data_IF_237416319394
#
_entry.id   IF_237416319394
#
_cell.length_a   1.000
_cell.length_b   1.000
_cell.length_c   1.000
_cell.angle_alpha   90.00
_cell.angle_beta   90.00
_cell.angle_gamma   90.00
#
_symmetry.space_group_name_H-M   'P 1'
#
loop_
_entity.id
_entity.type
_entity.pdbx_description
1 polymer ?
#
# COMPACT_ATOMS: atom_id res chain seq x y z
N UNK A 1 -3.64 -9.49 16.52
CA UNK A 1 -3.32 -9.48 14.86
C UNK A 1 -4.19 -9.15 13.77
N UNK A 2 -5.55 -10.15 14.16
CA UNK A 2 -6.36 -9.73 13.62
C UNK A 2 -7.03 -8.37 12.98
N UNK A 3 -6.76 -7.38 13.75
CA UNK A 3 -7.08 -6.25 12.94
C UNK A 3 -6.16 -5.56 12.51
N UNK A 4 -4.88 -6.16 12.43
CA UNK A 4 -3.77 -5.28 11.48
C UNK A 4 -3.56 -5.86 10.51
N UNK A 5 -4.13 -7.56 10.33
CA UNK A 5 -4.10 -7.91 8.98
C UNK A 5 -5.56 -7.14 8.30
N UNK A 6 -6.54 -7.09 8.50
CA UNK A 6 -7.70 -6.27 8.12
C UNK A 6 -7.37 -5.11 7.58
N UNK A 7 -6.93 -4.38 8.56
CA UNK A 7 -6.52 -2.78 8.13
C UNK A 7 -5.17 -2.78 6.98
N UNK A 8 -4.33 -3.62 6.78
CA UNK A 8 -3.21 -3.57 5.83
C UNK A 8 -3.83 -4.59 4.33
N UNK A 9 -5.17 -5.31 4.29
CA UNK A 9 -5.20 -5.86 3.09
C UNK A 9 -6.63 -6.36 3.11
N UNK A 10 -7.59 -5.70 3.93
CA UNK A 10 -8.95 -5.84 3.53
C UNK A 10 -9.89 -4.86 3.41
N UNK A 11 -9.02 -3.48 4.34
CA UNK A 11 -9.58 -1.90 4.21
C UNK A 11 -9.47 -1.18 2.68
N UNK A 12 -10.25 -1.32 2.31
CA UNK A 12 -10.17 0.15 0.68
C UNK A 12 -10.14 1.45 1.59
N UNK A 13 -8.86 2.38 1.08
CA UNK A 13 -9.27 3.56 1.51
C UNK A 13 -9.85 4.44 1.28
N UNK A 14 -11.05 4.98 2.16
CA UNK A 14 -12.00 6.17 1.63
C UNK A 14 -11.56 7.66 1.13
N UNK A 15 -10.87 7.65 0.19
CA UNK A 15 -9.27 9.20 -0.22
C UNK A 15 -8.97 8.98 -1.32
N UNK A 16 -9.35 10.11 -2.04
CA UNK A 16 -8.43 10.00 -3.44
C UNK A 16 -7.27 10.03 -3.24
N UNK A 17 -6.75 9.85 -1.72
CA UNK A 17 -5.62 10.54 -1.58
C UNK A 17 -4.21 8.75 -1.93
N UNK A 18 -5.23 8.01 -1.62
CA UNK A 18 -4.60 6.40 -2.57
C UNK A 18 -5.47 5.88 -3.42
N UNK A 19 -6.47 6.83 -4.08
CA UNK A 19 -7.37 6.58 -4.90
C UNK A 19 -7.69 4.78 -4.89
N UNK A 20 -8.05 4.78 -3.66
CA UNK A 20 -8.85 3.15 -3.36
C UNK A 20 -7.82 2.37 -3.02
N UNK A 21 -6.64 2.47 -2.92
CA UNK A 21 -5.60 1.06 -2.64
C UNK A 21 -5.52 1.14 -1.05
N UNK A 22 -5.15 -0.04 -1.10
CA UNK A 22 -4.97 -0.27 0.47
C UNK A 22 -3.53 -0.09 0.70
N UNK A 23 -3.68 -0.04 2.35
CA UNK A 23 -2.02 0.01 2.46
C UNK A 23 -0.57 -1.06 2.51
N UNK A 24 -1.13 -1.85 1.78
CA UNK A 24 0.10 -2.89 1.45
C UNK A 24 0.36 -2.86 -0.13
N UNK A 25 -0.25 -2.67 -1.09
CA UNK A 25 -0.44 -2.32 -2.11
C UNK A 25 0.21 -0.77 -2.62
N UNK A 26 0.20 0.21 -1.72
CA UNK A 26 0.83 1.17 -1.92
C UNK A 26 2.63 1.22 -1.24
N UNK A 27 2.95 -0.36 -0.31
CA UNK A 27 4.23 -0.62 0.30
C UNK A 27 4.98 -1.14 -1.35
N UNK A 28 3.95 -2.33 -1.70
CA UNK A 28 4.24 -3.08 -3.46
C UNK A 28 4.91 -1.80 -3.71
N UNK A 29 3.64 -0.97 -4.46
CA UNK A 29 4.51 -0.12 -5.62
C UNK A 29 5.53 0.62 -5.23
N UNK A 30 5.84 1.04 -3.83
CA UNK A 30 7.44 1.55 -3.30
C UNK A 30 8.33 0.34 -3.69
N UNK A 31 8.11 -0.86 -3.50
CA UNK A 31 9.35 -1.56 -3.51
C UNK A 31 9.26 -2.15 -5.32
N UNK A 32 8.20 -2.19 -5.88
CA UNK A 32 8.26 -2.18 -7.11
C UNK A 32 8.63 -1.36 -8.57
N UNK A 33 8.88 0.21 -7.51
CA UNK A 33 9.05 1.34 -8.22
C UNK A 33 10.46 1.03 -8.54
N UNK A 34 11.37 1.09 -9.32
CA UNK A 34 12.72 0.92 -9.22
C UNK A 34 13.33 2.34 -8.91
N UNK A 35 13.41 2.89 -7.55
CA UNK A 35 13.04 4.59 -7.34
C UNK A 35 14.67 4.58 -6.84
N UNK A 36 15.19 3.42 -6.55
CA UNK A 36 16.80 3.01 -5.85
C UNK A 36 17.56 1.90 -7.20
N UNK A 37 17.76 2.63 -8.47
CA UNK A 37 18.29 2.42 -9.39
C UNK A 37 19.32 3.45 -8.99
N UNK A 38 20.15 3.86 -7.81
CA UNK A 38 21.28 4.40 -7.99
C UNK A 38 22.69 3.87 -8.91
N UNK A 39 22.73 4.08 -9.76
CA UNK A 39 23.42 3.80 -10.95
C UNK A 39 24.29 4.60 -10.54
#
# INVERSE_FOLDING_TARGET
DQWLVHYNTERPHLGYRNMGRRPIETIDLFLNKNVRNEA
#
